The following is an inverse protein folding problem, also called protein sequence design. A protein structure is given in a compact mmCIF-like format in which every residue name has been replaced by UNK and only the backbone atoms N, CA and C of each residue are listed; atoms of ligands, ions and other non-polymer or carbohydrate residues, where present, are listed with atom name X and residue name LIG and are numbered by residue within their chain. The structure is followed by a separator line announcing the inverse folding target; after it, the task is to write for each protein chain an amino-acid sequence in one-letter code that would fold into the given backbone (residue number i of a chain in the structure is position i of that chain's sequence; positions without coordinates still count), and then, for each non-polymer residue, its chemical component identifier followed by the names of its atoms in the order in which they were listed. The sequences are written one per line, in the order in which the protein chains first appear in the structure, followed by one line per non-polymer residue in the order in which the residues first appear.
data_IF_779768688841
#
_entry.id   IF_779768688841
#
_cell.length_a   1.000
_cell.length_b   1.000
_cell.length_c   1.000
_cell.angle_alpha   90.00
_cell.angle_beta   90.00
_cell.angle_gamma   90.00
#
_symmetry.space_group_name_H-M   'P 1'
#
loop_
_entity.id
_entity.type
_entity.pdbx_description
1 polymer ?
#
# COMPACT_ATOMS: atom_id res chain seq x y z
N UNK A 1 -39.54 31.05 -41.23
CA UNK A 1 -38.68 29.85 -40.87
C UNK A 1 -37.74 30.00 -39.93
N UNK A 2 -37.89 30.54 -38.77
CA UNK A 2 -36.60 30.71 -37.77
C UNK A 2 -35.80 29.00 -37.48
N UNK A 3 -34.66 29.67 -37.82
CA UNK A 3 -33.47 28.95 -37.74
C UNK A 3 -33.11 28.92 -36.04
N UNK A 4 -33.16 27.72 -35.81
CA UNK A 4 -32.64 27.66 -34.16
C UNK A 4 -30.95 27.22 -33.79
N UNK A 5 -30.28 28.09 -33.24
CA UNK A 5 -29.15 28.03 -33.17
C UNK A 5 -29.14 26.60 -31.45
N UNK A 6 -28.44 25.81 -31.98
CA UNK A 6 -28.06 24.60 -31.32
C UNK A 6 -26.96 25.63 -30.03
N UNK A 7 -27.18 25.85 -29.17
CA UNK A 7 -25.96 26.12 -28.03
C UNK A 7 -25.32 24.74 -27.99
N UNK A 8 -23.84 24.58 -27.71
CA UNK A 8 -23.20 23.87 -27.85
C UNK A 8 -22.61 24.23 -26.07
N UNK A 9 -23.11 23.65 -25.21
CA UNK A 9 -22.48 23.98 -23.63
C UNK A 9 -21.00 23.29 -23.80
N UNK A 10 -19.69 23.98 -23.70
CA UNK A 10 -18.39 23.50 -23.66
C UNK A 10 -18.66 23.84 -22.39
N UNK A 11 -18.60 22.60 -21.46
CA UNK A 11 -18.91 22.42 -19.88
C UNK A 11 -16.79 22.95 -19.75
N UNK A 12 -16.47 24.22 -18.91
CA UNK A 12 -15.51 24.42 -18.31
C UNK A 12 -15.03 23.33 -17.36
N UNK A 13 -13.84 23.14 -17.25
CA UNK A 13 -12.81 22.31 -16.90
C UNK A 13 -12.85 22.80 -15.19
N UNK A 14 -14.10 21.49 -14.28
CA UNK A 14 -13.91 21.56 -13.41
C UNK A 14 -12.65 21.81 -12.04
N UNK A 15 -13.09 23.22 -11.55
CA UNK A 15 -12.19 23.38 -10.69
C UNK A 15 -10.81 23.04 -9.46
N UNK A 16 -9.32 23.38 -10.10
CA UNK A 16 -8.37 23.10 -9.31
C UNK A 16 -8.67 23.48 -8.09
N UNK A 17 -9.59 23.90 -7.16
CA UNK A 17 -9.52 24.00 -5.98
C UNK A 17 -10.31 22.81 -5.29
N UNK A 18 -10.95 21.81 -6.38
CA UNK A 18 -11.40 20.93 -5.61
C UNK A 18 -10.71 19.08 -5.94
N UNK A 19 -9.52 18.99 -6.38
CA UNK A 19 -8.10 18.31 -6.36
C UNK A 19 -7.15 18.88 -5.33
N UNK A 20 -7.29 19.92 -4.38
CA UNK A 20 -6.69 20.46 -3.43
C UNK A 20 -7.32 19.65 -2.20
N UNK A 21 -8.61 19.44 -2.07
CA UNK A 21 -9.37 19.25 -0.77
C UNK A 21 -8.73 17.58 -0.24
N UNK A 22 -8.42 17.03 -1.65
CA UNK A 22 -7.64 15.41 -0.68
C UNK A 22 -6.68 15.13 0.57
N UNK A 23 -6.04 16.42 0.26
CA UNK A 23 -4.47 16.18 1.63
C UNK A 23 -5.22 17.01 2.76
N UNK A 24 -6.42 17.71 2.81
CA UNK A 24 -6.50 19.02 3.77
C UNK A 24 -7.60 18.21 5.08
N UNK A 25 -7.88 16.48 5.14
CA UNK A 25 -9.26 16.68 6.28
C UNK A 25 -8.77 15.35 7.08
N UNK A 26 -7.38 15.04 6.54
CA UNK A 26 -6.68 13.64 7.72
C UNK A 26 -5.42 14.15 8.58
N UNK A 27 -4.20 15.21 7.45
CA UNK A 27 -2.88 14.68 7.68
C UNK A 27 -2.70 15.22 9.10
N UNK A 28 -1.62 14.43 9.67
CA UNK A 28 -0.89 14.32 10.99
C UNK A 28 0.07 15.00 11.10
N UNK A 29 0.52 15.57 12.30
CA UNK A 29 1.40 16.47 11.99
C UNK A 29 2.73 16.54 11.95
N UNK A 30 3.25 14.90 11.40
CA UNK A 30 4.00 14.09 10.89
C UNK A 30 4.01 14.70 9.37
N UNK A 31 2.82 14.15 8.27
CA UNK A 31 2.80 14.51 7.31
C UNK A 31 2.73 15.78 6.84
N UNK A 32 2.38 16.96 8.17
CA UNK A 32 2.57 18.34 7.64
C UNK A 32 3.92 18.84 7.07
N UNK A 33 4.94 18.18 7.55
CA UNK A 33 6.51 19.10 6.86
C UNK A 33 6.63 18.45 5.55
N UNK A 34 5.81 17.71 4.78
CA UNK A 34 6.22 16.91 3.50
C UNK A 34 4.88 17.10 2.70
N UNK A 35 4.13 18.10 3.33
CA UNK A 35 2.55 18.43 2.28
C UNK A 35 2.96 19.04 1.22
N UNK A 36 3.87 19.68 1.18
CA UNK A 36 3.72 20.27 -0.18
C UNK A 36 4.75 19.36 -1.33
N UNK A 37 5.47 18.65 -0.90
CA UNK A 37 5.95 17.40 -1.77
C UNK A 37 5.14 16.45 -1.54
N UNK A 38 4.31 15.68 -1.26
CA UNK A 38 3.01 15.16 -1.40
C UNK A 38 2.03 15.62 -2.45
N UNK A 39 2.05 16.86 -2.30
CA UNK A 39 0.97 17.73 -3.47
C UNK A 39 1.10 17.26 -4.62
N UNK A 40 3.08 17.55 -5.37
CA UNK A 40 3.85 17.44 -6.29
C UNK A 40 3.29 15.70 -6.98
N UNK A 41 3.60 14.92 -5.98
CA UNK A 41 3.66 13.54 -6.00
C UNK A 41 2.35 13.16 -6.46
N UNK A 42 0.93 13.74 -6.05
CA UNK A 42 -0.13 13.42 -6.63
C UNK A 42 -0.49 14.22 -8.06
N UNK A 43 0.12 15.03 -8.43
CA UNK A 43 0.02 15.99 -9.57
C UNK A 43 0.84 15.07 -10.45
N UNK A 44 2.02 14.95 -10.22
CA UNK A 44 3.00 14.29 -11.25
C UNK A 44 2.34 12.82 -11.43
N UNK A 45 1.84 12.05 -10.17
CA UNK A 45 0.80 10.42 -10.47
C UNK A 45 -0.46 10.94 -11.77
N UNK A 46 -1.28 11.89 -11.39
CA UNK A 46 -2.41 11.99 -12.35
C UNK A 46 -1.79 12.22 -13.38
N UNK A 47 -0.57 12.73 -13.78
CA UNK A 47 -0.43 13.41 -15.14
C UNK A 47 -0.17 12.31 -15.95
N UNK A 48 0.82 11.18 -15.24
CA UNK A 48 1.63 10.39 -16.08
C UNK A 48 0.54 9.16 -16.56
N UNK A 49 -0.75 8.76 -15.48
CA UNK A 49 -1.81 8.11 -16.06
C UNK A 49 -2.88 8.57 -17.03
N UNK A 50 -2.24 9.97 -17.58
CA UNK A 50 -2.97 10.26 -19.13
C UNK A 50 -2.82 9.64 -20.24
N UNK A 51 -3.38 9.04 -20.69
CA UNK A 51 -2.84 8.31 -22.24
C UNK A 51 -3.73 9.09 -23.43
N UNK A 52 -2.96 8.76 -24.56
CA UNK A 52 -4.26 8.73 -25.62
C UNK A 52 -5.11 7.93 -25.68
N UNK A 53 -5.19 7.01 -25.00
CA UNK A 53 -6.28 5.88 -25.06
C UNK A 53 -7.14 6.38 -23.97
N UNK A 54 -7.90 6.94 -24.40
CA UNK A 54 -8.93 7.33 -23.13
C UNK A 54 -9.31 6.29 -21.84
N UNK A 55 -9.26 5.06 -22.06
CA UNK A 55 -9.80 3.91 -21.52
C UNK A 55 -9.09 3.96 -20.47
N UNK A 56 -7.70 3.79 -20.85
CA UNK A 56 -6.55 3.71 -19.73
C UNK A 56 -6.64 4.72 -18.65
N UNK A 57 -6.65 6.07 -19.21
CA UNK A 57 -7.16 7.32 -18.30
C UNK A 57 -8.05 6.52 -17.21
N UNK A 58 -9.29 6.41 -17.85
CA UNK A 58 -10.47 6.16 -17.28
C UNK A 58 -10.07 5.24 -15.98
N UNK A 59 -9.70 4.20 -16.16
CA UNK A 59 -9.59 3.01 -15.37
C UNK A 59 -8.34 3.09 -14.62
N UNK A 60 -7.28 4.33 -14.88
CA UNK A 60 -6.26 4.70 -14.18
C UNK A 60 -6.44 5.30 -13.25
N UNK A 61 -7.39 6.17 -13.29
CA UNK A 61 -8.44 7.41 -12.19
C UNK A 61 -9.24 6.93 -11.46
N UNK A 62 -9.73 6.00 -11.68
CA UNK A 62 -10.92 5.40 -11.07
C UNK A 62 -10.20 4.41 -9.91
N UNK A 63 -9.09 3.72 -10.23
CA UNK A 63 -8.13 3.53 -9.12
C UNK A 63 -7.73 4.23 -7.88
N UNK A 64 -6.91 5.70 -8.73
CA UNK A 64 -6.85 6.68 -7.34
C UNK A 64 -7.15 7.49 -7.37
N UNK A 65 -8.71 7.92 -7.98
CA UNK A 65 -9.43 8.52 -7.61
C UNK A 65 -10.33 8.00 -6.13
N UNK A 66 -10.18 7.21 -5.78
CA UNK A 66 -10.62 6.68 -4.71
C UNK A 66 -10.15 6.76 -3.47
N UNK A 67 -9.15 7.65 -3.50
CA UNK A 67 -7.84 7.79 -2.63
C UNK A 67 -6.97 7.59 -1.96
N UNK A 68 -6.26 7.18 -1.46
CA UNK A 68 -4.73 6.33 -0.61
C UNK A 68 -4.46 7.47 0.54
N UNK A 69 -3.85 6.69 1.43
CA UNK A 69 -3.27 7.35 2.42
C UNK A 69 -1.55 7.69 2.72
N UNK A 70 -0.97 6.69 1.30
CA UNK A 70 0.31 7.49 0.40
C UNK A 70 1.28 6.96 1.65
N UNK A 71 1.12 5.80 2.21
CA UNK A 71 1.86 5.98 2.96
C UNK A 71 3.56 5.49 2.72
N UNK A 72 3.49 5.07 1.54
CA UNK A 72 4.81 4.40 0.81
C UNK A 72 5.77 5.52 0.29
N UNK A 73 5.14 6.67 -0.42
CA UNK A 73 5.68 7.69 -0.62
C UNK A 73 6.30 8.97 0.23
N UNK A 74 5.10 9.21 1.44
CA UNK A 74 5.83 9.70 2.87
C UNK A 74 6.71 9.37 3.21
N UNK A 75 6.78 7.73 3.50
CA UNK A 75 8.07 7.17 4.19
C UNK A 75 9.01 7.46 3.94
N UNK A 76 9.31 7.60 2.12
CA UNK A 76 10.61 7.53 1.28
C UNK A 76 11.14 9.15 1.49
N UNK A 77 10.15 10.12 1.04
CA UNK A 77 10.01 11.23 0.93
C UNK A 77 10.78 11.49 2.88
N UNK A 78 10.27 11.16 3.82
CA UNK A 78 11.18 11.47 5.46
C UNK A 78 11.80 11.13 5.23
N UNK A 79 12.34 9.68 4.86
CA UNK A 79 14.15 9.23 4.80
C UNK A 79 14.84 10.23 3.97
N UNK A 80 14.56 10.46 3.06
CA UNK A 80 15.49 11.74 2.36
C UNK A 80 15.67 12.91 2.54
N UNK A 81 14.72 13.76 3.35
CA UNK A 81 14.79 14.44 4.15
C UNK A 81 15.50 14.40 5.45
N UNK A 82 15.14 12.89 5.97
CA UNK A 82 15.84 13.08 7.55
C UNK A 82 17.53 12.65 7.40
N UNK A 83 18.05 12.41 6.07
CA UNK A 83 18.66 12.15 5.76
C UNK A 83 19.58 13.22 5.29
N UNK A 84 19.48 14.02 5.19
CA UNK A 84 19.50 15.64 4.97
C UNK A 84 19.84 15.82 3.21
N UNK A 85 18.89 15.22 2.73
CA UNK A 85 18.10 15.49 1.05
C UNK A 85 17.62 16.91 1.27
N UNK A 86 17.95 17.84 0.03
CA UNK A 86 17.27 19.16 -0.07
C UNK A 86 16.30 19.13 -1.44
N UNK A 87 17.31 18.72 -2.84
CA UNK A 87 16.83 18.73 -3.60
C UNK A 87 15.76 17.47 -3.98
N UNK A 88 14.24 18.03 -3.65
CA UNK A 88 13.30 17.31 -3.84
C UNK A 88 13.00 16.48 -5.20
N UNK A 89 13.47 16.83 -6.50
CA UNK A 89 13.01 16.77 -7.62
C UNK A 89 13.00 15.37 -7.95
N UNK A 90 14.00 14.62 -7.71
CA UNK A 90 14.61 13.09 -7.96
C UNK A 90 13.70 12.52 -7.01
N UNK A 91 13.54 12.92 -5.77
CA UNK A 91 12.97 11.78 -4.88
C UNK A 91 11.31 11.74 -5.36
N UNK A 92 11.02 13.27 -5.65
CA UNK A 92 8.73 13.16 -5.77
C UNK A 92 9.00 11.90 -7.29
N UNK A 93 10.22 11.75 -8.13
CA UNK A 93 10.08 10.78 -8.88
C UNK A 93 10.20 9.33 -8.47
N UNK A 94 10.75 9.11 -7.78
CA UNK A 94 11.08 8.06 -6.62
C UNK A 94 9.32 7.87 -6.09
N UNK A 95 8.53 8.60 -5.60
CA UNK A 95 7.98 8.31 -4.50
C UNK A 95 6.78 8.27 -5.71
N UNK A 96 6.97 8.82 -6.66
CA UNK A 96 5.70 8.67 -7.95
C UNK A 96 5.60 7.13 -8.64
N UNK A 97 6.80 6.34 -8.97
CA UNK A 97 7.20 5.30 -9.13
C UNK A 97 6.68 4.61 -8.16
N UNK A 98 7.07 4.43 -6.89
CA UNK A 98 6.74 3.41 -6.15
C UNK A 98 4.89 3.02 -5.71
N UNK A 99 4.41 4.60 -6.11
CA UNK A 99 3.05 4.54 -5.91
C UNK A 99 2.06 4.09 -7.33
N UNK A 100 2.97 3.91 -8.20
CA UNK A 100 2.52 3.43 -9.77
C UNK A 100 2.98 2.08 -9.17
N UNK A 101 3.87 1.18 -9.21
CA UNK A 101 4.25 -0.13 -9.02
C UNK A 101 2.96 -0.79 -8.02
N UNK A 102 2.77 0.42 -6.91
CA UNK A 102 1.16 -0.60 -5.89
C UNK A 102 0.28 -0.41 -6.76
N UNK A 103 -0.13 0.72 -6.99
CA UNK A 103 -1.65 0.93 -7.92
C UNK A 103 -1.42 -0.08 -9.27
N UNK A 104 -0.83 -0.76 -9.58
CA UNK A 104 -0.56 -2.11 -10.75
C UNK A 104 -0.74 -3.00 -9.74
N UNK A 105 -0.56 -3.43 -9.00
CA UNK A 105 -0.43 -4.16 -8.04
C UNK A 105 -2.27 -4.39 -7.19
N UNK A 106 -2.65 -3.32 -7.46
CA UNK A 106 -4.15 -3.47 -7.06
C UNK A 106 -4.93 -3.82 -7.81
N UNK A 107 -4.79 -3.31 -9.14
CA UNK A 107 -5.29 -3.71 -10.16
C UNK A 107 -5.21 -5.14 -10.78
N UNK A 108 -4.21 -5.54 -10.79
CA UNK A 108 -3.77 -7.33 -10.63
C UNK A 108 -4.55 -8.00 -9.52
N UNK A 109 -4.57 -7.52 -8.13
CA UNK A 109 -4.78 -8.21 -7.39
C UNK A 109 -6.45 -8.06 -7.42
N UNK A 110 -7.34 -7.24 -7.51
CA UNK A 110 -8.70 -7.33 -8.08
C UNK A 110 -9.28 -8.06 -9.11
N UNK A 111 -8.16 -8.62 -9.76
CA UNK A 111 -8.28 -10.27 -11.15
C UNK A 111 -8.14 -10.81 -10.05
N UNK A 112 -7.01 -10.66 -9.61
CA UNK A 112 -6.65 -12.80 -8.45
C UNK A 112 -7.82 -12.82 -7.35
N UNK A 113 -8.30 -11.91 -6.31
CA UNK A 113 -8.80 -12.01 -5.73
C UNK A 113 -10.49 -12.26 -6.03
N UNK A 114 -10.79 -12.12 -7.33
CA UNK A 114 -12.00 -11.53 -7.73
C UNK A 114 -13.40 -10.91 -6.78
N UNK A 115 -12.17 -9.53 -6.43
CA UNK A 115 -13.04 -8.56 -5.19
C UNK A 115 -14.07 -7.95 -6.18
N UNK A 116 -15.05 -7.51 -5.98
CA UNK A 116 -16.07 -7.04 -6.53
C UNK A 116 -16.22 -5.40 -6.24
N UNK A 117 -15.55 -5.09 -5.15
CA UNK A 117 -15.19 -3.71 -4.35
C UNK A 117 -13.70 -3.64 -4.25
N UNK A 118 -13.44 -2.28 -3.84
CA UNK A 118 -12.17 -1.76 -3.45
C UNK A 118 -12.14 -0.27 -3.14
N UNK A 119 -11.93 0.35 -1.54
CA UNK A 119 -12.20 1.39 -1.04
C UNK A 119 -13.88 2.01 -1.09
N UNK A 120 -14.68 1.05 -1.12
CA UNK A 120 -16.26 1.40 -1.25
C UNK A 120 -16.86 1.41 -2.28
N UNK A 121 -15.88 1.42 -3.26
CA UNK A 121 -16.69 1.17 -4.51
C UNK A 121 -16.57 0.24 -5.69
N UNK A 122 -17.10 0.22 -6.78
CA UNK A 122 -16.76 -1.37 -7.82
C UNK A 122 -14.88 -1.23 -7.86
N UNK A 123 -14.79 -2.66 -8.38
CA UNK A 123 -13.60 -2.68 -8.19
C UNK A 123 -13.52 -2.37 -9.55
N UNK A 124 -11.80 -2.65 -10.06
CA UNK A 124 -12.00 -1.90 -11.58
C UNK A 124 -11.81 -3.40 -12.35
N UNK A 125 -11.40 -4.55 -12.15
CA UNK A 125 -12.05 -5.65 -12.53
C UNK A 125 -13.53 -6.05 -12.80
N UNK A 126 -14.19 -5.71 -11.69
CA UNK A 126 -16.21 -5.73 -11.89
C UNK A 126 -16.22 -5.04 -12.94
N UNK A 127 -16.04 -3.69 -13.14
CA UNK A 127 -16.60 -2.99 -14.11
C UNK A 127 -16.11 -2.57 -15.42
N UNK A 128 -14.62 -2.96 -15.56
CA UNK A 128 -13.95 -2.98 -16.78
C UNK A 128 -13.43 -3.79 -17.40
N UNK A 129 -14.02 -5.14 -16.67
CA UNK A 129 -13.52 -6.58 -17.15
C UNK A 129 -12.14 -6.66 -16.97
N UNK A 130 -12.12 -8.36 -17.13
CA UNK A 130 -10.59 -8.90 -17.01
C UNK A 130 -9.69 -8.10 -17.95
N UNK A 131 -9.74 -8.02 -19.20
CA UNK A 131 -8.79 -7.61 -20.20
C UNK A 131 -8.53 -6.24 -19.98
N UNK A 132 -9.07 -5.31 -19.85
CA UNK A 132 -8.94 -4.07 -19.65
C UNK A 132 -8.28 -3.43 -18.80
N UNK A 133 -8.66 -4.24 -16.78
CA UNK A 133 -7.89 -3.73 -15.97
C UNK A 133 -6.34 -4.86 -16.13
N UNK A 134 -6.45 -6.05 -16.71
CA UNK A 134 -4.91 -6.45 -16.59
C UNK A 134 -4.01 -5.35 -17.69
N UNK A 135 -4.65 -4.82 -19.12
CA UNK A 135 -3.78 -4.01 -19.76
C UNK A 135 -3.49 -2.67 -18.88
N UNK A 136 -4.96 -2.42 -18.16
CA UNK A 136 -4.13 -1.31 -17.63
C UNK A 136 -3.16 -1.49 -16.27
N UNK A 137 -3.33 -2.11 -15.63
CA UNK A 137 -2.28 -2.48 -14.59
C UNK A 137 -0.81 -2.76 -15.46
N UNK A 138 -0.92 -3.46 -16.32
CA UNK A 138 0.49 -3.34 -17.44
C UNK A 138 0.84 -1.90 -17.60
N UNK A 139 -0.30 -1.12 -18.27
CA UNK A 139 -0.10 0.45 -18.62
C UNK A 139 1.07 0.95 -17.41
N UNK A 140 0.24 1.11 -15.89
CA UNK A 140 0.52 1.48 -14.97
C UNK A 140 1.82 1.18 -14.99
N UNK A 141 2.15 -0.17 -14.96
CA UNK A 141 3.55 -1.00 -14.68
C UNK A 141 4.62 -0.12 -15.47
N UNK A 142 4.64 -0.16 -16.63
CA UNK A 142 4.93 0.47 -17.70
C UNK A 142 5.19 2.19 -17.38
N UNK A 143 4.63 2.86 -16.87
CA UNK A 143 4.74 4.27 -16.55
C UNK A 143 5.84 4.33 -15.59
N UNK A 144 5.80 3.34 -14.07
CA UNK A 144 6.61 2.99 -13.46
C UNK A 144 7.92 2.98 -13.89
N UNK A 145 8.07 2.22 -14.49
CA UNK A 145 9.20 1.83 -15.33
C UNK A 145 9.84 2.94 -16.05
N UNK A 146 9.72 3.77 -16.99
CA UNK A 146 9.62 5.00 -17.42
C UNK A 146 10.48 5.67 -16.71
N UNK A 147 9.86 6.18 -15.39
CA UNK A 147 10.48 6.92 -14.08
C UNK A 147 11.41 6.42 -14.00
N UNK A 148 11.81 5.46 -14.07
CA UNK A 148 12.89 3.93 -13.09
C UNK A 148 14.05 4.41 -14.27
N UNK A 149 13.81 4.84 -14.92
CA UNK A 149 14.96 4.61 -16.34
C UNK A 149 15.57 5.98 -16.66
N UNK A 150 15.39 6.71 -15.69
CA UNK A 150 15.60 8.44 -15.64
C UNK A 150 16.92 7.78 -14.77
N UNK A 151 16.77 6.90 -13.76
CA UNK A 151 18.29 7.17 -12.80
C UNK A 151 19.34 5.89 -12.97
N UNK A 152 20.45 6.32 -12.66
CA UNK A 152 21.50 4.76 -12.73
C UNK A 152 20.99 4.02 -12.20
N UNK A 153 21.48 2.84 -12.92
CA UNK A 153 21.45 1.49 -13.42
C UNK A 153 21.33 0.61 -11.83
N UNK A 154 22.10 0.84 -10.09
CA UNK A 154 21.79 0.72 -9.27
C UNK A 154 20.43 1.17 -8.66
N UNK A 155 19.96 2.20 -8.91
CA UNK A 155 18.67 2.77 -8.83
C UNK A 155 17.74 2.07 -9.32
N UNK A 156 17.89 1.20 -10.62
CA UNK A 156 16.34 0.57 -11.33
C UNK A 156 17.05 -0.74 -11.08
N UNK A 157 18.14 -1.50 -10.65
CA UNK A 157 18.09 -2.97 -9.89
C UNK A 157 17.56 -2.99 -8.74
N UNK A 158 17.84 -2.03 -7.67
CA UNK A 158 16.79 -1.87 -6.42
C UNK A 158 15.37 -1.98 -6.91
N UNK A 159 14.82 -1.28 -7.73
CA UNK A 159 13.18 -1.09 -8.15
C UNK A 159 12.61 -2.56 -8.75
N UNK A 160 14.09 -3.04 -9.46
CA UNK A 160 13.49 -4.44 -10.15
C UNK A 160 13.58 -5.51 -9.43
N UNK A 161 14.42 -5.65 -8.19
CA UNK A 161 14.65 -6.03 -6.88
C UNK A 161 13.29 -6.77 -6.23
N UNK A 162 12.43 -5.60 -6.08
CA UNK A 162 11.26 -5.15 -5.36
C UNK A 162 10.38 -5.48 -5.73
N UNK A 163 10.37 -5.29 -7.28
CA UNK A 163 8.92 -6.16 -8.04
C UNK A 163 9.01 -7.11 -8.56
N UNK A 164 10.44 -7.64 -8.25
CA UNK A 164 10.65 -9.42 -8.25
C UNK A 164 9.88 -9.96 -7.36
N UNK A 165 10.73 -10.10 -6.26
CA UNK A 165 9.94 -10.04 -4.61
C UNK A 165 8.71 -10.27 -4.76
N UNK A 166 8.34 -9.06 -4.77
CA UNK A 166 6.57 -8.65 -4.96
C UNK A 166 5.80 -9.82 -5.74
N UNK A 167 6.38 -9.80 -6.53
CA UNK A 167 5.60 -11.25 -7.35
C UNK A 167 5.70 -12.66 -7.43
N UNK A 168 7.04 -12.94 -6.39
CA UNK A 168 7.06 -13.71 -5.95
C UNK A 168 6.13 -14.17 -4.92
N UNK A 169 6.26 -13.20 -3.37
CA UNK A 169 5.23 -13.33 -2.61
C UNK A 169 3.73 -13.08 -2.96
N UNK A 170 3.46 -12.99 -3.88
CA UNK A 170 1.73 -12.68 -4.35
C UNK A 170 1.71 -14.10 -4.81
N UNK A 171 2.81 -14.84 -5.57
CA UNK A 171 2.24 -16.36 -6.12
C UNK A 171 2.53 -17.32 -4.78
N UNK A 172 3.89 -16.96 -3.72
CA UNK A 172 3.62 -17.49 -2.85
C UNK A 172 2.61 -17.23 -1.49
N UNK A 173 1.70 -16.55 -1.46
CA UNK A 173 0.14 -15.86 -1.08
C UNK A 173 -0.36 -17.31 -1.74
N UNK A 174 -0.96 -17.21 -2.87
CA UNK A 174 -1.87 -18.00 -3.47
C UNK A 174 -1.03 -19.76 -3.60
N UNK A 175 -0.47 -20.07 -2.90
CA UNK A 175 -0.04 -21.29 -2.45
C UNK A 175 -0.68 -21.89 -1.55
N UNK A 176 -0.45 -20.30 -0.42
CA UNK A 176 -1.16 -21.12 1.02
C UNK A 176 -2.42 -20.41 1.07
N UNK A 177 -3.37 -19.56 -0.24
CA UNK A 177 -4.34 -19.51 -0.18
C UNK A 177 -5.44 -21.07 -0.06
N UNK A 178 -6.20 -20.57 1.38
CA UNK A 178 -7.01 -21.93 1.92
C UNK A 178 -6.61 -22.79 1.89
N UNK A 179 -5.06 -22.71 2.39
CA UNK A 179 -4.54 -24.06 3.20
C UNK A 179 -3.55 -23.64 4.44
N UNK A 180 -4.26 -25.25 5.55
CA UNK A 180 -4.43 -24.91 6.62
C UNK A 180 -2.87 -25.15 7.34
N UNK A 181 -1.86 -25.73 6.54
CA UNK A 181 -0.58 -25.96 6.20
C UNK A 181 0.44 -24.89 6.79
N UNK A 182 -0.18 -23.84 6.44
CA UNK A 182 0.60 -22.45 6.08
C UNK A 182 1.57 -22.10 7.53
N UNK A 183 2.33 -21.75 8.26
CA UNK A 183 3.24 -21.54 8.96
C UNK A 183 3.07 -19.96 9.47
N UNK A 184 3.90 -19.73 10.60
CA UNK A 184 4.27 -18.21 10.94
C UNK A 184 5.33 -17.69 9.80
N UNK A 185 5.94 -18.62 9.89
CA UNK A 185 7.40 -18.21 8.80
C UNK A 185 7.23 -18.08 7.71
N UNK A 186 6.44 -18.75 7.00
CA UNK A 186 5.67 -18.67 5.59
C UNK A 186 5.13 -17.48 5.40
N UNK A 187 4.38 -16.65 6.54
CA UNK A 187 3.58 -15.50 6.64
C UNK A 187 4.07 -14.72 6.49
N UNK A 188 5.48 -14.38 7.44
CA UNK A 188 6.38 -13.65 7.27
C UNK A 188 7.27 -13.61 6.08
N UNK A 189 7.67 -14.17 5.44
CA UNK A 189 8.33 -14.41 4.36
C UNK A 189 7.38 -13.88 3.18
N UNK A 190 5.75 -14.21 3.09
CA UNK A 190 5.26 -13.64 2.07
C UNK A 190 4.93 -12.25 2.13
N UNK A 191 4.92 -11.52 3.71
CA UNK A 191 5.08 -10.08 3.71
C UNK A 191 5.84 -9.65 3.34
N UNK A 192 7.24 -9.99 3.66
CA UNK A 192 8.42 -9.63 3.58
C UNK A 192 8.62 -9.07 2.06
N UNK A 193 8.14 -10.24 1.25
CA UNK A 193 8.22 -9.88 0.19
C UNK A 193 6.75 -8.99 -0.56
N UNK A 194 5.53 -8.81 -0.55
CA UNK A 194 4.60 -8.58 -1.11
C UNK A 194 4.78 -7.31 -0.86
N UNK A 195 5.09 -7.04 0.70
CA UNK A 195 4.75 -5.80 1.34
C UNK A 195 6.19 -5.21 1.40
N UNK A 196 6.72 -5.83 2.57
CA UNK A 196 7.74 -4.87 2.90
C UNK A 196 8.93 -4.54 2.08
N UNK A 197 9.23 -5.40 0.81
CA UNK A 197 10.40 -5.04 -0.28
C UNK A 197 10.29 -3.92 -0.98
N UNK A 198 8.60 -3.02 -1.11
CA UNK A 198 8.76 -1.86 -1.81
C UNK A 198 9.10 -0.44 -0.66
N UNK A 199 8.42 -1.21 0.86
CA UNK A 199 9.31 0.13 1.81
C UNK A 199 10.75 0.22 1.71
N UNK A 200 11.26 -1.36 1.69
CA UNK A 200 12.59 -1.32 1.87
C UNK A 200 13.54 -0.64 0.93
N UNK A 201 12.94 -1.10 -0.38
CA UNK A 201 13.94 -0.38 -1.53
C UNK A 201 13.40 1.05 -1.77
N UNK A 202 12.43 1.47 -1.42
CA UNK A 202 12.38 2.99 -1.13
C UNK A 202 12.82 3.68 -0.42
N UNK A 203 13.10 3.39 0.91
CA UNK A 203 13.67 3.86 2.05
C UNK A 203 15.04 3.83 1.47
N UNK A 204 15.41 2.54 0.89
CA UNK A 204 17.31 2.85 0.26
C UNK A 204 17.83 3.24 -0.77
N UNK A 205 16.79 4.19 -1.70
CA UNK A 205 16.73 4.79 -2.88
C UNK A 205 16.94 6.08 -1.87
N UNK A 206 16.10 6.17 -1.21
CA UNK A 206 15.84 7.70 -0.50
C UNK A 206 17.30 8.30 0.61
N UNK A 207 17.49 7.20 1.21
CA UNK A 207 18.99 7.24 1.41
C UNK A 207 19.88 7.98 0.75
N UNK A 208 20.42 6.88 -0.15
CA UNK A 208 21.07 7.09 -1.31
C UNK A 208 21.03 8.41 -2.02
N UNK A 209 19.91 8.76 -2.98
CA UNK A 209 19.69 10.09 -3.36
C UNK A 209 20.12 11.12 -2.17
N UNK A 210 20.14 11.55 -0.73
CA UNK A 210 19.91 12.07 -0.12
C UNK A 210 21.90 12.34 -0.30
N UNK A 211 22.75 11.41 -0.73
CA UNK A 211 23.81 11.42 -0.32
C UNK A 211 24.71 10.63 0.71
N UNK A 212 23.82 10.00 1.66
CA UNK A 212 24.75 9.15 2.33
C UNK A 212 25.78 8.32 1.94
N UNK A 213 26.15 7.47 3.25
CA UNK A 213 26.75 6.58 2.45
C UNK A 213 26.53 5.34 2.76
N UNK A 214 27.02 3.98 2.12
CA UNK A 214 26.18 3.02 1.78
C UNK A 214 25.78 2.22 3.04
N UNK A 215 26.44 2.58 4.52
CA UNK A 215 26.11 2.10 5.91
C UNK A 215 24.58 2.52 6.08
N UNK A 216 24.67 3.96 6.24
CA UNK A 216 23.10 4.60 6.37
C UNK A 216 22.36 4.10 5.31
N UNK A 217 22.71 4.13 4.14
CA UNK A 217 21.28 3.37 2.89
C UNK A 217 21.07 1.98 3.24
N UNK A 218 21.73 1.41 3.81
CA UNK A 218 21.54 -0.10 4.49
C UNK A 218 20.99 -0.10 5.29
N UNK A 219 21.10 0.68 6.38
CA UNK A 219 20.17 0.77 7.77
C UNK A 219 18.76 1.55 7.32
N UNK A 220 19.10 2.51 6.28
CA UNK A 220 17.66 3.03 5.87
C UNK A 220 16.71 1.81 4.90
N UNK A 221 17.41 0.98 4.27
CA UNK A 221 16.82 -0.15 3.71
C UNK A 221 15.90 -1.01 4.89
N UNK A 222 16.55 -1.36 6.12
CA UNK A 222 16.37 -2.05 7.02
C UNK A 222 14.97 -1.51 7.96
N UNK A 223 15.14 0.01 7.94
CA UNK A 223 14.29 0.57 8.72
C UNK A 223 12.80 0.58 8.02
N UNK A 224 12.94 0.77 6.40
CA UNK A 224 11.76 0.94 5.55
C UNK A 224 11.56 -0.45 5.46
N UNK A 225 12.46 -1.95 5.81
CA UNK A 225 11.85 -3.10 5.89
C UNK A 225 11.02 -3.55 7.23
N UNK A 226 11.34 -2.72 8.34
CA UNK A 226 10.70 -2.98 9.59
C UNK A 226 9.41 -2.37 9.36
N UNK A 227 9.41 -0.97 8.67
CA UNK A 227 8.38 -0.19 8.52
C UNK A 227 6.97 -1.04 7.82
N UNK A 228 7.37 -1.60 6.95
CA UNK A 228 6.51 -2.60 5.74
C UNK A 228 6.02 -3.69 6.74
N UNK A 229 7.10 -4.33 7.16
CA UNK A 229 6.35 -5.60 8.14
C UNK A 229 5.00 -5.16 9.34
N UNK A 230 5.64 -4.11 10.16
CA UNK A 230 4.77 -3.91 10.92
C UNK A 230 3.33 -3.37 9.64
N UNK A 231 3.36 -2.26 8.92
CA UNK A 231 2.46 -2.04 8.46
C UNK A 231 1.53 -3.17 8.33
N UNK A 232 1.78 -4.27 7.77
CA UNK A 232 1.54 -5.12 6.86
C UNK A 232 0.44 -6.18 8.50
N UNK A 233 1.21 -6.37 9.42
CA UNK A 233 0.62 -6.90 10.21
C UNK A 233 -0.33 -6.30 10.92
N UNK A 234 -0.49 -4.93 11.47
CA UNK A 234 -1.53 -4.08 11.65
C UNK A 234 -2.66 -4.24 10.34
N UNK A 235 -2.63 -4.20 9.28
CA UNK A 235 -3.78 -4.36 8.22
C UNK A 235 -3.92 -5.30 8.68
N UNK A 236 -3.53 -6.58 8.69
CA UNK A 236 -3.99 -8.05 9.00
C UNK A 236 -5.08 -7.77 10.27
N UNK A 237 -4.75 -7.23 11.32
CA UNK A 237 -4.94 -6.97 12.63
C UNK A 237 -6.52 -6.39 12.33
N UNK A 238 -6.55 -5.41 11.40
CA UNK A 238 -7.87 -4.53 11.41
C UNK A 238 -8.70 -5.17 10.35
N UNK A 239 -8.18 -6.28 9.64
CA UNK A 239 -8.97 -7.22 9.17
C UNK A 239 -10.16 -7.75 9.89
N UNK A 240 -9.55 -8.33 11.39
CA UNK A 240 -10.19 -8.86 12.09
C UNK A 240 -11.02 -7.98 13.06
N UNK A 241 -10.29 -6.83 13.90
CA UNK A 241 -10.59 -5.99 15.09
C UNK A 241 -11.16 -4.66 14.44
N UNK A 242 -11.12 -4.25 13.21
CA UNK A 242 -11.86 -3.22 12.75
C UNK A 242 -13.12 -2.72 12.70
N UNK A 243 -13.13 -1.21 12.95
CA UNK A 243 -14.66 -0.69 12.87
C UNK A 243 -14.61 -0.63 11.22
N UNK A 244 -15.46 -0.70 11.21
CA UNK A 244 -16.16 -0.72 9.16
C UNK A 244 -16.03 0.37 9.24
N UNK A 245 -16.91 1.44 10.09
CA UNK A 245 -16.90 2.76 9.59
C UNK A 245 -16.23 3.48 9.86
N UNK A 246 -14.79 3.34 10.28
CA UNK A 246 -13.71 3.80 10.16
C UNK A 246 -12.55 3.43 9.05
N UNK A 247 -12.77 2.25 9.10
CA UNK A 247 -11.78 1.42 7.57
C UNK A 247 -12.61 1.66 6.41
N UNK A 248 -13.78 1.66 6.49
CA UNK A 248 -14.21 2.15 4.98
C UNK A 248 -14.31 0.48 4.30
N UNK A 249 -14.16 -0.54 4.96
CA UNK A 249 -14.24 -1.59 4.49
C UNK A 249 -14.85 -2.59 5.60
N UNK A 250 -15.58 -4.00 4.67
CA UNK A 250 -16.18 -4.77 5.96
C UNK A 250 -14.74 -5.57 6.53
N UNK A 251 -15.26 -6.11 7.89
CA UNK A 251 -13.76 -6.84 8.36
C UNK A 251 -13.99 -8.76 8.13
N UNK A 252 -13.05 -9.11 7.79
CA UNK A 252 -12.78 -11.04 7.59
C UNK A 252 -12.72 -10.70 5.93
N UNK A 253 -12.31 -9.77 5.29
CA UNK A 253 -11.67 -10.10 3.65
C UNK A 253 -10.84 -11.25 3.17
N UNK A 254 -9.93 -11.48 4.79
CA UNK A 254 -8.82 -12.28 4.18
C UNK A 254 -9.06 -13.69 4.48
N UNK A 255 -10.36 -13.73 5.51
CA UNK A 255 -11.11 -15.30 6.03
C UNK A 255 -11.82 -15.14 4.54
N UNK A 256 -12.81 -14.75 3.82
CA UNK A 256 -13.55 -14.96 2.62
C UNK A 256 -12.41 -15.12 1.97
N UNK A 257 -11.47 -14.89 1.41
CA UNK A 257 -10.51 -14.89 0.48
C UNK A 257 -9.87 -16.22 0.12
N UNK A 258 -9.88 -16.24 2.09
CA UNK A 258 -8.86 -17.72 2.36
C UNK A 258 -7.44 -17.05 2.42
N UNK A 259 -6.89 -16.07 2.24
CA UNK A 259 -5.54 -15.35 2.56
C UNK A 259 -5.15 -15.64 4.22
N UNK A 260 -4.01 -15.66 3.77
CA UNK A 260 -3.10 -16.37 5.39
C UNK A 260 -2.92 -15.31 6.57
N UNK A 261 -3.43 -14.24 6.82
CA UNK A 261 -3.21 -13.24 7.78
C UNK A 261 -2.69 -13.82 8.70
N UNK A 262 -2.01 -12.97 9.27
CA UNK A 262 -1.06 -13.77 10.53
C UNK A 262 -2.35 -13.82 11.89
N UNK A 263 -3.42 -13.16 12.26
CA UNK A 263 -4.40 -13.54 13.04
C UNK A 263 -4.95 -15.05 12.46
N UNK A 264 -5.20 -14.98 11.51
CA UNK A 264 -5.40 -16.45 10.84
C UNK A 264 -5.07 -17.92 10.93
N UNK A 265 -3.75 -17.50 10.84
CA UNK A 265 -2.57 -18.48 10.25
C UNK A 265 -2.96 -18.71 12.27
N UNK A 266 -2.57 -18.47 12.89
CA UNK A 266 -2.65 -18.30 14.20
C UNK A 266 -3.57 -19.13 14.93
N UNK A 267 -4.97 -18.69 14.40
CA UNK A 267 -6.39 -19.40 15.07
C UNK A 267 -6.81 -20.44 14.06
N UNK A 268 -6.23 -20.97 12.60
CA UNK A 268 -6.70 -21.92 12.27
C UNK A 268 -6.01 -23.58 12.83
N UNK A 269 -4.67 -23.13 13.52
CA UNK A 269 -3.92 -24.12 14.01
C UNK A 269 -4.36 -24.55 15.54
N UNK A 270 -5.63 -23.46 16.06
CA UNK A 270 -5.81 -23.89 17.53
C UNK A 270 -7.63 -24.00 17.53
N UNK A 271 -8.26 -23.75 16.39
CA UNK A 271 -9.58 -23.61 16.23
C UNK A 271 -10.14 -24.35 14.92
N UNK A 272 -10.96 -25.44 15.11
CA UNK A 272 -11.03 -26.55 14.28
C UNK A 272 -12.30 -25.56 12.95
N UNK A 273 -13.42 -24.96 14.09
CA UNK A 273 -14.54 -23.92 12.96
C UNK A 273 -13.53 -22.79 12.57
N UNK A 274 -12.65 -22.02 12.83
CA UNK A 274 -11.84 -21.38 12.34
C UNK A 274 -11.47 -21.98 10.98
N UNK A 275 -10.66 -22.89 11.29
CA UNK A 275 -9.86 -23.87 9.81
C UNK A 275 -11.09 -24.46 8.95
N UNK A 276 -12.46 -24.62 9.39
CA UNK A 276 -13.45 -25.19 8.68
C UNK A 276 -13.62 -24.00 7.92
N UNK A 277 -14.09 -22.62 7.99
CA UNK A 277 -14.34 -21.76 7.50
C UNK A 277 -13.28 -21.31 6.41
N UNK A 278 -12.11 -20.96 7.04
CA UNK A 278 -10.90 -20.97 6.26
C UNK A 278 -11.04 -21.83 5.05
N UNK A 279 -10.92 -22.91 5.09
CA UNK A 279 -11.49 -23.58 3.91
C UNK A 279 -12.24 -24.14 3.16
N UNK A 280 -13.24 -23.07 3.10
CA UNK A 280 -14.58 -22.83 2.61
C UNK A 280 -14.30 -21.84 1.28
N UNK A 281 -14.75 -22.31 0.07
CA UNK A 281 -14.91 -21.65 -1.28
C UNK A 281 -15.57 -20.47 -1.17
N UNK A 282 -16.62 -20.20 -0.58
CA UNK A 282 -17.03 -19.02 -0.45
C UNK A 282 -17.97 -18.88 0.65
N UNK A 283 -17.33 -18.37 1.87
CA UNK A 283 -18.20 -18.65 3.23
C UNK A 283 -18.88 -17.29 3.28
N UNK A 284 -20.56 -17.80 3.77
CA UNK A 284 -21.32 -16.79 4.29
C UNK A 284 -20.90 -15.77 5.12
N UNK A 285 -21.82 -14.90 5.26
CA UNK A 285 -20.86 -13.56 6.17
C UNK A 285 -21.66 -14.36 7.70
N UNK A 286 -23.04 -14.99 7.41
CA UNK A 286 -22.78 -15.61 9.23
C UNK A 286 -21.34 -16.78 9.48
N UNK A 287 -21.18 -17.44 8.72
CA UNK A 287 -19.79 -18.33 8.98
C UNK A 287 -18.72 -17.55 9.04
N UNK A 288 -18.52 -16.40 8.46
CA UNK A 288 -17.00 -15.17 8.62
C UNK A 288 -17.08 -14.38 10.20
N UNK A 289 -18.51 -14.43 10.33
CA UNK A 289 -18.86 -13.44 11.58
C UNK A 289 -18.90 -14.30 12.50
N UNK A 290 -19.00 -15.68 13.02
CA UNK A 290 -18.53 -16.27 13.90
C UNK A 290 -17.28 -17.05 13.95
N UNK A 291 -16.92 -17.02 12.95
CA UNK A 291 -15.24 -17.52 12.93
C UNK A 291 -14.23 -16.84 13.62
N UNK A 292 -14.79 -14.99 13.29
CA UNK A 292 -13.71 -13.87 13.67
C UNK A 292 -14.41 -13.66 15.15
N UNK A 293 -15.58 -14.35 15.60
CA UNK A 293 -15.80 -14.08 17.39
C UNK A 293 -14.37 -14.90 17.87
N UNK A 294 -14.37 -16.07 17.44
CA UNK A 294 -13.75 -17.27 17.76
C UNK A 294 -11.94 -16.50 17.67
N UNK A 295 -12.13 -16.38 16.37
CA UNK A 295 -10.36 -15.46 16.80
C UNK A 295 -10.08 -14.69 17.57
N UNK A 296 -10.93 -13.88 17.90
CA UNK A 296 -11.40 -12.93 19.21
C UNK A 296 -10.90 -13.83 20.01
N UNK A 297 -11.64 -14.59 20.58
CA UNK A 297 -11.62 -15.61 21.74
C UNK A 297 -10.53 -16.06 22.33
N UNK A 298 -9.75 -16.51 21.16
CA UNK A 298 -8.79 -17.28 21.30
C UNK A 298 -7.14 -16.19 22.39
N UNK A 299 -7.49 -15.56 22.02
CA UNK A 299 -6.51 -14.36 22.26
C UNK A 299 -5.65 -14.05 21.15
N UNK A 300 -5.30 -14.64 20.38
CA UNK A 300 -3.97 -14.56 19.18
C UNK A 300 -3.80 -12.97 18.53
N UNK A 301 -4.77 -12.46 18.63
CA UNK A 301 -4.27 -10.54 18.23
C UNK A 301 -3.36 -10.41 19.52
N UNK A 302 -3.20 -10.54 20.56
CA UNK A 302 -2.01 -10.03 21.70
C UNK A 302 -0.94 -10.56 20.82
N UNK A 303 -0.55 -11.99 20.96
CA UNK A 303 0.66 -12.24 19.52
C UNK A 303 0.59 -11.15 18.36
N UNK A 304 0.02 -11.16 17.86
CA UNK A 304 -0.24 -10.15 16.39
C UNK A 304 0.34 -9.01 16.88
N UNK A 305 -0.54 -7.95 17.89
CA UNK A 305 0.68 -6.65 18.44
C UNK A 305 1.40 -6.70 18.59
N UNK A 306 2.30 -7.70 19.68
CA UNK A 306 3.45 -7.64 19.88
C UNK A 306 4.50 -8.03 18.84
N UNK A 307 3.86 -8.69 18.17
CA UNK A 307 5.13 -8.70 16.89
C UNK A 307 4.84 -7.70 16.16
N UNK A 308 4.02 -6.91 15.86
CA UNK A 308 4.33 -5.73 14.84
C UNK A 308 4.86 -4.49 15.99
N UNK A 309 4.73 -4.30 17.41
CA UNK A 309 5.52 -3.80 18.36
C UNK A 309 6.70 -4.22 17.94
N UNK A 310 7.39 -5.07 17.97
CA UNK A 310 8.48 -5.73 17.59
C UNK A 310 9.61 -4.92 16.54
N UNK A 311 8.49 -5.03 15.22
CA UNK A 311 9.11 -4.77 14.34
C UNK A 311 8.84 -3.13 13.87
N UNK A 312 8.19 -2.42 14.96
CA UNK A 312 8.09 -1.00 15.09
C UNK A 312 9.49 -0.30 15.76
N UNK A 313 9.30 -0.97 16.88
CA UNK A 313 10.94 -0.73 18.20
C UNK A 313 12.22 -1.35 16.98
N UNK A 314 12.15 -1.64 16.40
CA UNK A 314 13.19 -2.06 15.53
C UNK A 314 13.78 -1.06 14.63
N UNK A 315 12.76 -0.43 13.77
CA UNK A 315 12.44 0.68 12.83
C UNK A 315 13.18 1.84 13.79
N UNK A 316 12.84 2.34 14.62
CA UNK A 316 12.83 2.97 15.66
C UNK A 316 14.04 2.96 16.02
N UNK A 317 14.65 2.32 16.82
CA UNK A 317 16.12 1.80 16.67
C UNK A 317 16.96 1.77 15.63
N UNK A 318 16.81 1.84 14.34
CA UNK A 318 17.20 2.03 12.87
C UNK A 318 17.41 3.54 12.71
N UNK A 319 15.80 4.47 12.71
CA UNK A 319 16.24 5.81 12.78
C UNK A 319 16.83 6.57 13.41
N UNK A 320 17.35 6.22 14.94
CA UNK A 320 18.03 6.55 16.18
C UNK A 320 19.41 6.74 15.76
N UNK A 321 20.15 6.03 14.40
CA UNK A 321 21.01 6.43 14.18
C UNK A 321 21.21 7.31 12.83
N UNK A 322 20.43 8.19 12.64
CA UNK A 322 20.34 9.61 12.07
C UNK A 322 20.14 10.52 13.29
N UNK A 323 20.84 11.54 12.85
CA UNK A 323 21.11 12.92 13.07
C UNK A 323 19.91 13.39 13.72
N UNK A 324 19.14 14.07 14.61
CA UNK A 324 18.19 14.30 14.55
C UNK A 324 17.72 15.90 14.15
N UNK A 325 16.65 15.49 13.52
CA UNK A 325 15.89 16.67 12.87
C UNK A 325 14.07 16.29 12.97
N UNK A 326 13.58 17.38 12.89
CA UNK A 326 11.96 17.08 12.29
C UNK A 326 11.28 16.44 11.17
N UNK A 327 12.31 16.15 10.51
CA UNK A 327 11.76 14.96 9.84
C UNK A 327 12.17 13.30 10.33
N UNK A 328 12.78 13.32 10.61
CA UNK A 328 13.14 11.81 11.53
C UNK A 328 11.83 11.91 12.88
N UNK A 329 11.93 12.91 13.56
CA UNK A 329 10.34 12.74 14.44
C UNK A 329 9.28 12.68 13.75
N UNK A 330 8.99 13.61 12.63
CA UNK A 330 8.00 12.99 11.55
C UNK A 330 7.96 11.57 11.07
N UNK A 331 9.06 10.95 10.96
CA UNK A 331 8.77 9.51 10.46
C UNK A 331 8.74 8.80 11.51
N UNK A 332 9.44 8.60 12.71
CA UNK A 332 8.79 8.21 13.99
C UNK A 332 7.30 8.67 14.31
N UNK A 333 6.47 9.53 13.97
CA UNK A 333 4.87 9.51 14.14
C UNK A 333 4.71 8.76 13.41
N UNK A 334 5.02 8.45 12.29
CA UNK A 334 4.63 7.85 11.36
C UNK A 334 4.39 6.24 11.33
N UNK A 335 5.66 6.13 12.55
CA UNK A 335 6.11 4.37 13.03
C UNK A 335 4.70 4.40 13.81
N UNK A 336 4.69 5.12 14.85
CA UNK A 336 3.72 5.50 15.95
C UNK A 336 2.57 5.35 15.30
N UNK A 337 1.59 5.91 14.35
CA UNK A 337 0.80 5.78 14.01
C UNK A 337 0.46 4.51 13.25
N UNK A 338 1.25 4.06 12.60
CA UNK A 338 1.20 2.77 12.17
C UNK A 338 0.81 2.11 13.41
N UNK A 339 1.74 1.65 14.44
CA UNK A 339 1.62 0.83 15.67
C UNK A 339 0.12 1.39 16.72
N UNK A 340 -0.12 2.64 16.40
CA UNK A 340 -1.31 3.03 17.05
C UNK A 340 -2.30 3.24 16.15
N UNK A 341 -2.47 2.40 15.06
CA UNK A 341 -3.68 2.19 14.50
C UNK A 341 -4.54 1.06 14.99
N UNK A 342 -4.97 1.79 15.78
CA UNK A 342 -6.41 1.30 16.69
C UNK A 342 -7.30 2.48 16.20
N UNK A 343 -8.29 2.20 15.60
CA UNK A 343 -9.62 2.92 15.23
C UNK A 343 -10.42 3.42 16.86
#
# INVERSE_FOLDING_TARGET
MRASEKDTGVSEPHDSRERSILIRSNGTAALSLIAADLVHVEEKLTDLLVSREPLLSEISLHLIGGGGKRVRPAVALLVFKACGGDDVVDMIDVAVALELIHSATLLHDDIIDGGKTRRGRASAFSRYGLANTLVTGDFIFSKAFELCGRFEERIVRWAADACISLTEGEIMQGRFRRNPAVTVDDYLEIIARKTASLFSQGARVAAHLAGVGEQTSEAMWACGFNIGMAFQIVDDLLDVEGDEDLTGKPVGIDLRDGNPSLPLVLAVAQDSEVRRVFLMPEPDDAAIGGALERVRALGVLATVRRLAEDYTRRARDLLATLPYSAFREALDGIVTEIEERRL
#
